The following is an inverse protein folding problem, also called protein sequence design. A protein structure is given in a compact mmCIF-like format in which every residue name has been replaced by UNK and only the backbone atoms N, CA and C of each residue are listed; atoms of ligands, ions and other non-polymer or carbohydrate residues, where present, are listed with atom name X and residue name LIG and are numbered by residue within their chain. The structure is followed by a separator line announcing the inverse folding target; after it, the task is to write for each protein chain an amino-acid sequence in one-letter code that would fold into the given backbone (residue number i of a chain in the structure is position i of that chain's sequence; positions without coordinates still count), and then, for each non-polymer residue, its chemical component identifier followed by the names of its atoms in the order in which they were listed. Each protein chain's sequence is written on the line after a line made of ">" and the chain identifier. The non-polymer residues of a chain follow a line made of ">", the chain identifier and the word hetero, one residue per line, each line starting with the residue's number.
data_IF_569501455392
#
_entry.id   IF_569501455392
#
_cell.length_a   1.000
_cell.length_b   1.000
_cell.length_c   1.000
_cell.angle_alpha   90.00
_cell.angle_beta   90.00
_cell.angle_gamma   90.00
#
_symmetry.space_group_name_H-M   'P 1'
#
loop_
_entity.id
_entity.type
_entity.pdbx_description
1 polymer ?
#
# COMPACT_ATOMS: atom_id res chain seq x y z
N UNK A 1 -57.72 9.41 -29.47
CA UNK A 1 -56.72 8.83 -27.70
C UNK A 1 -55.29 8.58 -28.27
N UNK A 2 -54.12 8.95 -28.25
CA UNK A 2 -53.05 8.61 -28.30
C UNK A 2 -52.46 8.22 -27.30
N UNK A 3 -52.19 7.12 -27.05
CA UNK A 3 -51.41 6.32 -25.56
C UNK A 3 -49.88 6.72 -26.08
N UNK A 4 -48.80 7.81 -25.12
CA UNK A 4 -47.62 7.34 -26.09
C UNK A 4 -46.81 6.92 -24.87
N UNK A 5 -45.87 5.44 -25.26
CA UNK A 5 -45.51 4.73 -24.49
C UNK A 5 -44.35 5.14 -24.53
N UNK A 6 -44.07 5.91 -23.20
CA UNK A 6 -42.53 6.26 -22.73
C UNK A 6 -41.48 5.18 -22.54
N UNK A 7 -40.65 4.56 -23.49
CA UNK A 7 -39.37 3.39 -23.17
C UNK A 7 -38.46 4.18 -21.95
N UNK A 8 -38.65 3.69 -21.10
CA UNK A 8 -37.73 4.11 -20.26
C UNK A 8 -36.31 3.40 -20.03
N UNK A 9 -35.32 3.76 -20.75
CA UNK A 9 -33.99 3.15 -21.28
C UNK A 9 -33.02 3.12 -19.91
N UNK A 10 -33.27 2.20 -19.12
CA UNK A 10 -32.18 2.07 -18.38
C UNK A 10 -30.90 1.52 -18.92
N UNK A 11 -29.56 2.82 -18.55
CA UNK A 11 -28.63 2.72 -18.95
C UNK A 11 -27.79 1.55 -17.61
N UNK A 12 -27.36 0.81 -17.55
CA UNK A 12 -27.07 -0.25 -16.42
C UNK A 12 -25.45 0.40 -16.77
N UNK A 13 -25.03 1.83 -16.24
CA UNK A 13 -23.74 1.47 -16.48
C UNK A 13 -22.90 0.65 -15.62
N UNK A 14 -22.24 -0.82 -16.49
CA UNK A 14 -20.95 -0.99 -15.67
C UNK A 14 -20.02 -0.64 -14.97
N UNK A 15 -19.64 -0.71 -13.68
CA UNK A 15 -18.99 -0.12 -13.01
C UNK A 15 -17.86 -0.93 -13.32
N UNK A 16 -16.73 -0.33 -14.61
CA UNK A 16 -15.59 -0.97 -14.36
C UNK A 16 -14.57 -0.60 -13.19
N UNK A 17 -14.76 -2.20 -12.42
CA UNK A 17 -13.61 -1.81 -11.33
C UNK A 17 -12.19 -1.18 -11.77
N UNK A 18 -11.82 -0.59 -11.09
CA UNK A 18 -10.43 0.35 -11.22
C UNK A 18 -9.06 -0.55 -11.11
N UNK A 19 -8.96 -1.42 -12.17
CA UNK A 19 -7.88 -2.33 -11.84
C UNK A 19 -6.48 -1.96 -11.81
N UNK A 20 -5.55 -1.69 -11.07
CA UNK A 20 -4.56 -1.50 -10.77
C UNK A 20 -3.55 -2.19 -11.16
N UNK A 21 -2.45 -1.61 -12.23
CA UNK A 21 -1.67 -2.09 -13.16
C UNK A 21 -0.96 -2.78 -11.72
N UNK A 22 -0.46 -4.49 -12.37
CA UNK A 22 0.88 -5.02 -11.82
C UNK A 22 1.91 -4.44 -12.45
N UNK A 23 3.10 -5.10 -11.42
CA UNK A 23 4.22 -4.70 -11.82
C UNK A 23 5.61 -5.36 -10.94
N UNK A 24 6.49 -5.37 -11.71
CA UNK A 24 7.98 -6.07 -10.69
C UNK A 24 9.05 -4.91 -11.15
N UNK A 25 9.88 -4.61 -9.69
CA UNK A 25 10.40 -3.62 -9.87
C UNK A 25 11.41 -3.20 -8.76
N UNK A 26 12.91 -2.81 -8.97
CA UNK A 26 13.71 -2.21 -8.11
C UNK A 26 13.47 -1.18 -7.45
N UNK A 27 14.11 -1.56 -6.38
CA UNK A 27 13.60 -0.45 -5.30
C UNK A 27 15.36 -0.16 -4.73
N UNK A 28 15.64 1.44 -4.36
CA UNK A 28 16.64 1.33 -3.06
C UNK A 28 15.88 1.75 -1.96
N UNK A 29 16.14 0.93 -0.53
CA UNK A 29 15.61 1.49 0.88
C UNK A 29 16.57 2.16 1.23
N UNK A 30 16.67 3.53 1.87
CA UNK A 30 17.90 3.76 2.80
C UNK A 30 17.29 4.69 4.00
N UNK A 31 18.15 4.22 4.83
CA UNK A 31 17.12 4.71 6.08
C UNK A 31 18.84 4.98 6.79
N UNK A 32 19.03 5.61 8.43
CA UNK A 32 20.34 5.84 8.72
C UNK A 32 21.39 4.68 9.16
N UNK A 33 20.60 3.80 9.51
CA UNK A 33 21.23 2.42 9.45
C UNK A 33 21.50 1.46 8.22
N UNK A 34 20.68 1.55 7.31
CA UNK A 34 20.91 0.73 6.48
C UNK A 34 20.88 1.23 4.92
N UNK A 35 21.70 1.29 4.03
CA UNK A 35 21.32 1.52 2.88
C UNK A 35 20.97 -0.42 1.65
N UNK A 36 19.88 -0.32 1.19
CA UNK A 36 19.36 -1.85 0.45
C UNK A 36 18.76 -1.86 -0.76
N UNK A 37 19.09 -2.33 -1.71
CA UNK A 37 18.36 -2.61 -2.70
C UNK A 37 17.83 -3.83 -2.56
N UNK A 38 16.10 -3.89 -3.32
CA UNK A 38 15.65 -4.94 -2.99
C UNK A 38 14.67 -4.79 -4.50
N UNK A 39 14.14 -6.10 -4.92
CA UNK A 39 12.85 -6.23 -6.05
C UNK A 39 11.38 -6.04 -5.35
N UNK A 40 10.22 -5.39 -5.94
CA UNK A 40 8.83 -4.96 -5.08
C UNK A 40 8.53 -5.32 -6.40
N UNK A 41 7.31 -6.61 -5.95
CA UNK A 41 6.35 -7.34 -6.86
C UNK A 41 5.00 -7.00 -6.84
N UNK A 42 3.83 -6.50 -7.44
CA UNK A 42 2.73 -6.73 -6.93
C UNK A 42 2.16 -7.54 -8.41
N UNK A 43 1.35 -8.14 -8.09
CA UNK A 43 0.67 -9.45 -8.91
C UNK A 43 -0.43 -10.17 -8.44
N UNK A 44 -1.46 -10.61 -9.71
CA UNK A 44 -2.37 -10.92 -9.28
C UNK A 44 -2.15 -13.03 -9.13
N UNK A 45 -2.42 -13.66 -8.20
CA UNK A 45 -2.72 -14.77 -7.74
C UNK A 45 -4.21 -15.47 -8.22
N UNK A 46 -4.00 -16.97 -7.87
CA UNK A 46 -5.15 -18.02 -8.51
C UNK A 46 -6.81 -17.06 -7.02
N UNK A 47 -6.45 -17.03 -5.72
CA UNK A 47 -7.06 -16.82 -4.83
C UNK A 47 -6.61 -15.16 -4.18
N UNK A 48 -6.65 -14.04 -5.49
CA UNK A 48 -6.54 -12.85 -4.23
C UNK A 48 -4.99 -12.15 -5.71
N UNK A 49 -4.47 -11.54 -4.57
CA UNK A 49 -3.42 -10.45 -4.61
C UNK A 49 -2.11 -10.79 -3.99
N UNK A 50 -1.06 -10.45 -4.35
CA UNK A 50 0.02 -10.27 -3.16
C UNK A 50 1.40 -9.39 -3.93
N UNK A 51 1.49 -8.59 -3.05
CA UNK A 51 2.46 -7.53 -2.57
C UNK A 51 3.52 -8.11 -2.19
N UNK A 52 5.16 -7.86 -2.78
CA UNK A 52 6.28 -8.31 -1.71
C UNK A 52 7.10 -7.17 -2.24
N UNK A 53 7.94 -7.60 -0.84
CA UNK A 53 9.37 -6.51 -0.96
C UNK A 53 10.21 -7.76 -1.02
N UNK A 54 11.09 -7.84 -1.41
CA UNK A 54 12.76 -8.61 -1.18
C UNK A 54 14.20 -7.66 -1.73
N UNK A 55 14.52 -7.55 -0.58
CA UNK A 55 16.11 -6.84 -0.35
C UNK A 55 17.07 -7.86 0.60
N UNK A 56 17.73 -7.55 -0.21
CA UNK A 56 18.76 -8.70 0.67
C UNK A 56 20.90 -8.06 -0.15
N UNK A 57 21.38 -8.37 0.77
CA UNK A 57 22.94 -7.74 0.61
C UNK A 57 23.52 -8.68 1.87
N UNK A 58 25.20 -8.59 2.05
CA UNK A 58 26.25 -9.39 3.09
C UNK A 58 26.08 -9.09 4.40
N UNK A 59 25.00 -8.46 5.02
CA UNK A 59 24.70 -8.11 6.13
C UNK A 59 23.51 -8.35 6.45
N UNK A 60 22.11 -8.24 5.32
CA UNK A 60 21.32 -7.89 6.06
C UNK A 60 20.07 -8.70 5.13
N UNK A 61 19.07 -9.40 5.24
CA UNK A 61 17.63 -9.33 4.18
C UNK A 61 16.42 -8.98 4.70
N UNK A 62 15.51 -8.53 4.14
CA UNK A 62 14.40 -7.80 4.00
C UNK A 62 13.25 -8.69 3.40
N UNK A 63 12.52 -8.70 4.02
CA UNK A 63 11.42 -9.52 3.27
C UNK A 63 9.86 -9.16 3.60
N UNK A 64 9.11 -8.83 2.54
CA UNK A 64 8.19 -8.34 3.29
C UNK A 64 6.79 -9.46 1.80
N UNK A 65 5.57 -9.51 2.66
CA UNK A 65 5.01 -10.07 1.66
C UNK A 65 3.53 -9.95 2.40
N UNK A 66 2.08 -9.07 1.46
CA UNK A 66 0.76 -8.92 1.27
C UNK A 66 0.37 -9.64 1.03
N UNK A 67 -0.93 -10.50 1.22
CA UNK A 67 -1.65 -11.54 0.36
C UNK A 67 -2.96 -10.78 1.14
N UNK A 68 -3.70 -10.15 -0.12
CA UNK A 68 -5.13 -9.88 0.30
C UNK A 68 -5.82 -9.62 -1.31
N UNK A 69 -7.15 -9.60 -1.06
CA UNK A 69 -8.27 -9.37 -1.98
C UNK A 69 -8.63 -7.97 -2.47
N UNK A 70 -8.76 -7.91 -3.79
CA UNK A 70 -9.36 -6.82 -3.91
C UNK A 70 -10.94 -6.81 -4.58
N UNK A 71 -11.36 -5.92 -3.88
CA UNK A 71 -13.04 -5.64 -4.44
C UNK A 71 -13.26 -4.40 -4.87
N UNK A 72 -14.75 -4.23 -5.08
CA UNK A 72 -15.79 -3.35 -4.66
C UNK A 72 -14.87 -2.04 -3.84
N UNK A 73 -14.93 -2.35 -2.88
CA UNK A 73 -14.97 -1.50 -1.56
C UNK A 73 -13.15 -0.91 -1.46
N UNK A 74 -12.55 -2.16 -2.02
CA UNK A 74 -11.27 -2.06 -1.56
C UNK A 74 -10.27 -3.10 -1.57
N UNK A 75 -9.20 -2.90 -0.92
CA UNK A 75 -8.04 -4.02 -0.79
C UNK A 75 -9.02 -4.68 0.90
N UNK A 76 -8.83 -6.07 1.03
CA UNK A 76 -8.90 -6.90 1.72
C UNK A 76 -7.74 -7.98 2.05
N UNK A 77 -7.20 -7.40 3.54
CA UNK A 77 -5.79 -8.18 3.88
C UNK A 77 -5.90 -9.16 4.54
N UNK A 78 -5.49 -10.24 3.69
CA UNK A 78 -5.57 -11.82 4.26
C UNK A 78 -4.34 -12.23 5.27
N UNK A 79 -3.25 -11.65 5.20
CA UNK A 79 -1.78 -12.06 5.59
C UNK A 79 -1.08 -10.62 5.56
N UNK A 80 -0.36 -10.73 6.49
CA UNK A 80 1.36 -9.97 6.41
C UNK A 80 2.40 -10.51 7.16
N UNK A 81 3.41 -10.96 6.22
CA UNK A 81 4.67 -11.20 6.37
C UNK A 81 5.93 -10.58 6.54
N UNK A 82 6.36 -10.32 7.79
CA UNK A 82 7.77 -9.39 8.10
C UNK A 82 8.85 -10.35 8.44
N UNK A 83 9.80 -10.75 7.67
CA UNK A 83 11.60 -11.82 8.30
C UNK A 83 12.47 -10.09 7.83
N UNK A 84 13.04 -10.23 9.17
CA UNK A 84 14.77 -9.30 9.00
C UNK A 84 15.41 -9.85 9.45
N UNK A 85 16.79 -9.77 8.52
CA UNK A 85 17.80 -10.29 9.19
C UNK A 85 19.20 -9.42 9.06
N UNK A 86 19.99 -9.26 9.87
CA UNK A 86 20.75 -10.40 10.77
C UNK A 86 19.52 -10.72 12.21
N UNK A 87 19.79 -11.94 12.36
CA UNK A 87 18.31 -13.06 13.38
C UNK A 87 19.09 -12.38 14.68
N UNK A 88 19.86 -11.95 14.96
CA UNK A 88 20.13 -11.08 16.74
C UNK A 88 19.32 -10.52 16.70
N UNK A 89 18.13 -9.73 15.83
CA UNK A 89 17.29 -8.34 15.80
C UNK A 89 16.25 -8.87 15.89
N UNK A 90 15.94 -10.62 15.41
CA UNK A 90 14.64 -11.10 15.52
C UNK A 90 13.43 -10.34 15.36
N UNK A 91 13.15 -9.89 14.10
CA UNK A 91 12.26 -9.20 13.67
C UNK A 91 10.96 -9.58 12.99
N UNK A 92 11.11 -10.79 13.05
CA UNK A 92 9.87 -11.45 12.26
C UNK A 92 8.60 -11.46 12.93
N UNK A 93 7.51 -11.18 11.71
CA UNK A 93 6.35 -10.76 12.53
C UNK A 93 4.90 -11.84 11.28
N UNK A 94 4.38 -12.20 12.00
CA UNK A 94 3.22 -12.64 10.97
C UNK A 94 2.15 -12.40 11.08
N UNK A 95 1.07 -11.76 10.87
CA UNK A 95 -0.07 -11.23 10.72
C UNK A 95 -1.26 -11.72 10.32
N UNK A 96 -2.95 -11.90 10.23
CA UNK A 96 -3.49 -12.91 9.81
C UNK A 96 -4.73 -12.68 9.96
N UNK A 97 -5.68 -12.05 9.27
CA UNK A 97 -7.11 -11.53 9.01
C UNK A 97 -8.04 -12.52 9.20
N UNK A 98 -8.61 -13.01 10.33
CA UNK A 98 -9.63 -14.11 10.44
C UNK A 98 -10.79 -13.27 10.44
N UNK A 99 -11.24 -13.07 9.37
CA UNK A 99 -12.68 -12.86 8.76
C UNK A 99 -13.95 -13.49 9.44
N UNK A 100 -13.90 -14.81 9.52
CA UNK A 100 -14.52 -15.34 10.03
C UNK A 100 -15.33 -15.24 11.68
N UNK A 101 -14.04 -14.99 12.48
CA UNK A 101 -14.23 -14.75 13.24
C UNK A 101 -14.48 -12.93 14.28
N UNK A 102 -13.81 -12.15 13.11
CA UNK A 102 -13.66 -10.99 12.87
C UNK A 102 -12.69 -10.59 13.69
N UNK A 103 -11.11 -11.09 13.46
CA UNK A 103 -9.94 -11.37 14.63
C UNK A 103 -8.86 -10.57 13.90
N UNK A 104 -7.84 -9.89 13.89
CA UNK A 104 -6.58 -9.86 14.01
C UNK A 104 -5.73 -10.11 14.89
N UNK A 105 -4.73 -11.38 14.00
CA UNK A 105 -4.18 -12.32 15.35
C UNK A 105 -1.80 -11.93 14.58
N UNK A 106 -1.70 -11.38 15.57
CA UNK A 106 -0.09 -10.95 15.37
C UNK A 106 1.18 -12.55 16.23
N UNK A 107 1.62 -13.31 15.69
CA UNK A 107 2.68 -14.01 16.17
C UNK A 107 4.91 -13.23 15.94
N UNK A 108 5.00 -13.77 16.33
CA UNK A 108 6.45 -13.49 16.59
C UNK A 108 6.87 -12.29 17.39
N UNK A 109 7.35 -11.64 17.01
CA UNK A 109 7.90 -10.57 17.05
C UNK A 109 7.02 -9.45 18.66
N UNK A 110 6.01 -9.41 18.24
CA UNK A 110 5.13 -8.72 18.57
C UNK A 110 4.01 -9.92 18.20
N UNK A 111 3.60 -10.21 19.41
CA UNK A 111 2.43 -11.16 20.16
C UNK A 111 1.20 -10.66 20.84
N UNK A 112 0.05 -10.45 19.95
CA UNK A 112 -1.46 -9.90 19.78
C UNK A 112 -2.50 -10.40 19.26
N UNK A 113 -3.61 -9.79 19.74
CA UNK A 113 -4.75 -10.54 19.46
C UNK A 113 -6.01 -9.38 19.35
N UNK A 114 -6.54 -8.76 18.43
CA UNK A 114 -7.09 -7.53 18.16
C UNK A 114 -8.83 -8.27 17.50
N UNK A 115 -9.95 -7.55 17.96
CA UNK A 115 -11.08 -7.51 16.69
C UNK A 115 -11.05 -6.65 16.15
N UNK A 116 -12.05 -6.82 15.16
CA UNK A 116 -12.20 -5.50 14.48
C UNK A 116 -13.46 -6.00 13.41
N UNK A 117 -14.19 -4.63 13.16
CA UNK A 117 -16.00 -4.15 12.72
C UNK A 117 -15.57 -5.33 11.41
N UNK A 118 -16.71 -6.53 11.02
CA UNK A 118 -16.45 -7.19 9.74
C UNK A 118 -16.73 -6.22 8.59
N UNK A 119 -17.35 -5.39 8.32
CA UNK A 119 -17.34 -4.29 7.20
C UNK A 119 -15.98 -2.91 7.65
N UNK A 120 -15.38 -3.44 7.95
CA UNK A 120 -13.95 -2.65 8.63
C UNK A 120 -12.96 -2.93 7.22
N UNK A 121 -12.53 -1.63 6.44
CA UNK A 121 -11.27 -1.62 5.86
C UNK A 121 -10.06 -1.85 6.60
N UNK A 122 -9.37 -2.64 6.85
CA UNK A 122 -7.83 -2.74 7.63
C UNK A 122 -6.89 -2.60 6.88
N UNK A 123 -5.99 -2.55 7.04
CA UNK A 123 -4.94 -2.69 5.74
C UNK A 123 -3.65 -2.52 6.22
N UNK A 124 -2.48 -3.68 5.81
CA UNK A 124 -1.54 -3.67 6.35
C UNK A 124 -0.35 -2.27 5.31
N UNK A 125 0.98 -2.21 5.73
CA UNK A 125 1.11 -0.91 5.69
C UNK A 125 2.03 -1.31 3.97
N UNK A 126 1.70 -2.51 3.84
CA UNK A 126 2.48 -3.12 2.30
C UNK A 126 0.92 -2.74 1.28
N UNK A 127 0.26 -3.53 1.81
CA UNK A 127 -1.22 -3.63 0.66
C UNK A 127 -1.71 -1.93 1.02
N UNK A 128 -2.04 -1.02 1.85
CA UNK A 128 -2.10 0.37 1.73
C UNK A 128 -1.89 1.03 1.01
N UNK A 129 -0.93 0.86 0.09
CA UNK A 129 -0.20 0.95 -1.15
C UNK A 129 -1.01 0.96 -2.34
N UNK A 130 -1.45 -0.07 -2.10
CA UNK A 130 -2.43 -0.28 -3.73
C UNK A 130 -3.78 0.46 -3.33
N UNK A 131 -4.40 0.50 -2.03
CA UNK A 131 -5.75 1.32 -1.58
C UNK A 131 -5.69 3.05 -1.63
N UNK A 132 -3.86 3.05 -1.84
CA UNK A 132 -3.69 4.54 -2.21
C UNK A 132 -3.14 4.66 -3.54
N UNK A 133 -2.93 3.61 -4.38
CA UNK A 133 -3.10 4.19 -5.89
C UNK A 133 -4.63 3.88 -6.65
N UNK A 134 -5.20 3.03 -5.71
CA UNK A 134 -6.75 3.03 -6.65
C UNK A 134 -7.29 4.14 -6.13
N UNK A 135 -7.10 4.64 -5.07
CA UNK A 135 -8.26 6.29 -4.49
C UNK A 135 -7.70 7.53 -5.61
N UNK A 136 -6.05 7.58 -5.59
CA UNK A 136 -5.56 8.89 -6.84
C UNK A 136 -6.23 8.84 -7.83
N UNK A 137 -5.78 7.06 -8.54
CA UNK A 137 -6.60 6.92 -9.76
C UNK A 137 -8.08 7.39 -10.24
N UNK A 138 -9.07 7.56 -9.14
CA UNK A 138 -10.31 7.46 -8.86
C UNK A 138 -10.59 9.16 -8.75
N UNK A 139 -9.02 9.91 -8.53
CA UNK A 139 -9.28 11.26 -7.96
C UNK A 139 -9.61 11.64 -7.15
N UNK A 140 -9.57 10.95 -6.15
CA UNK A 140 -9.97 11.27 -4.48
C UNK A 140 -8.54 11.90 -3.98
N UNK A 141 -8.72 12.95 -3.70
CA UNK A 141 -7.23 13.68 -3.18
C UNK A 141 -7.26 13.74 -1.68
N UNK A 142 -8.43 13.52 -0.80
CA UNK A 142 -8.36 13.26 0.42
C UNK A 142 -8.87 12.49 0.60
N UNK A 143 -8.22 11.19 1.94
CA UNK A 143 -9.25 10.17 2.06
C UNK A 143 -8.74 9.55 3.62
N UNK A 144 -9.29 8.96 4.50
CA UNK A 144 -8.57 8.25 5.03
C UNK A 144 -8.54 6.29 4.84
N UNK A 145 -7.37 5.83 5.97
CA UNK A 145 -7.17 5.00 5.91
C UNK A 145 -6.79 4.04 6.81
N UNK A 146 -7.39 2.65 7.27
CA UNK A 146 -7.24 2.29 8.66
C UNK A 146 -6.45 0.92 9.08
N UNK A 147 -5.40 1.71 9.28
CA UNK A 147 -4.09 0.84 9.38
C UNK A 147 -3.84 -0.76 10.74
N UNK A 148 -3.20 -1.50 10.44
CA UNK A 148 -3.04 -2.04 11.57
C UNK A 148 -2.30 -1.42 12.43
N UNK A 149 -2.11 -1.63 13.68
CA UNK A 149 -0.69 -1.24 14.76
C UNK A 149 -0.12 -2.74 14.69
N UNK A 150 1.04 -2.31 14.33
CA UNK A 150 2.43 -3.37 13.72
C UNK A 150 2.73 -4.04 15.58
N UNK A 151 2.82 -3.11 16.67
CA UNK A 151 3.25 -3.35 17.95
C UNK A 151 2.57 -3.82 18.84
N UNK A 152 1.31 -3.19 19.20
CA UNK A 152 0.65 -3.23 20.03
C UNK A 152 -1.07 -3.82 19.82
N UNK A 153 -0.86 -4.06 18.63
CA UNK A 153 -2.83 -4.41 17.87
C UNK A 153 -3.53 -3.30 17.55
N UNK A 154 -4.92 -3.95 17.32
CA UNK A 154 -5.60 -2.47 17.00
C UNK A 154 -5.58 -2.51 15.70
N UNK A 155 -6.54 -0.94 15.12
CA UNK A 155 -6.45 -0.30 13.81
C UNK A 155 -5.76 1.69 14.49
N UNK A 156 -5.52 2.07 13.52
CA UNK A 156 -4.89 3.11 13.43
C UNK A 156 -5.49 4.31 11.97
N UNK A 157 -6.09 5.21 12.42
CA UNK A 157 -6.52 5.96 11.23
C UNK A 157 -5.40 6.53 11.26
N UNK A 158 -4.75 6.72 9.82
CA UNK A 158 -3.93 7.49 9.03
C UNK A 158 -4.67 8.73 7.54
N UNK A 159 -4.61 9.79 7.77
CA UNK A 159 -5.15 10.66 6.77
C UNK A 159 -4.38 11.07 5.43
N UNK A 160 -4.61 11.09 4.69
CA UNK A 160 -4.24 11.37 3.06
C UNK A 160 -4.63 12.65 2.63
N UNK A 161 -3.71 13.31 1.79
CA UNK A 161 -4.03 14.34 1.38
C UNK A 161 -3.19 14.86 -0.11
N UNK A 162 -3.49 14.73 -0.59
CA UNK A 162 -2.64 15.37 -2.57
C UNK A 162 -2.64 16.94 -1.81
N UNK A 163 -0.85 16.83 -1.56
CA UNK A 163 -0.23 18.41 -1.10
C UNK A 163 -0.10 19.45 -2.34
N UNK A 164 0.39 18.34 -3.48
CA UNK A 164 1.04 18.97 -4.67
C UNK A 164 0.82 18.10 -5.97
N UNK A 165 1.01 18.51 -7.59
CA UNK A 165 1.56 17.71 -8.57
C UNK A 165 2.09 18.29 -9.37
N UNK A 166 3.18 17.52 -9.33
CA UNK A 166 4.82 18.28 -9.92
C UNK A 166 4.76 17.45 -11.04
N UNK A 167 6.75 17.51 -11.73
CA UNK A 167 7.25 16.69 -12.62
C UNK A 167 8.39 16.19 -11.48
N UNK A 168 8.45 14.59 -11.68
CA UNK A 168 9.27 14.01 -11.29
C UNK A 168 10.02 13.31 -12.52
N UNK A 169 11.45 13.09 -12.31
CA UNK A 169 12.72 12.57 -12.92
C UNK A 169 12.57 11.10 -12.60
N UNK A 170 12.64 10.13 -13.40
CA UNK A 170 12.86 9.00 -13.58
C UNK A 170 13.76 8.51 -14.71
N UNK A 171 14.83 8.00 -14.84
CA UNK A 171 15.42 7.07 -16.08
C UNK A 171 15.39 8.09 -16.88
N UNK A 172 16.09 9.64 -16.72
CA UNK A 172 16.29 10.81 -17.55
C UNK A 172 14.79 11.13 -18.53
N UNK A 173 14.07 10.47 -18.02
CA UNK A 173 12.22 11.05 -18.23
C UNK A 173 11.42 11.79 -17.57
N UNK A 174 10.84 12.48 -17.68
CA UNK A 174 9.76 13.47 -16.83
C UNK A 174 8.77 12.99 -16.41
N UNK A 175 7.71 13.02 -15.55
CA UNK A 175 6.29 11.77 -15.33
C UNK A 175 5.64 13.09 -14.61
N UNK A 176 4.74 13.00 -14.65
CA UNK A 176 3.58 13.70 -13.53
C UNK A 176 3.19 13.20 -12.40
N UNK A 177 4.40 13.86 -11.37
CA UNK A 177 3.65 13.38 -10.03
C UNK A 177 2.62 13.67 -9.43
N UNK A 178 1.76 13.11 -8.44
CA UNK A 178 1.00 13.30 -7.49
C UNK A 178 1.95 13.24 -6.38
N UNK A 179 1.95 14.50 -5.14
CA UNK A 179 2.49 14.00 -4.44
C UNK A 179 1.31 14.09 -2.74
N UNK A 180 1.45 13.23 -2.63
CA UNK A 180 0.38 12.64 -1.36
C UNK A 180 1.17 12.86 -0.07
N UNK A 181 0.42 13.65 1.02
CA UNK A 181 0.89 12.86 2.54
C UNK A 181 0.02 12.32 2.94
N UNK A 182 0.83 11.74 3.84
CA UNK A 182 0.22 10.84 5.62
C UNK A 182 0.69 11.38 6.71
N UNK A 183 -0.42 11.69 7.34
CA UNK A 183 -0.52 12.36 8.51
C UNK A 183 -1.20 10.84 9.33
N UNK A 184 -1.03 11.37 10.63
CA UNK A 184 -1.74 10.86 12.01
C UNK A 184 -2.24 12.06 12.98
N UNK A 185 -3.37 12.10 13.98
CA UNK A 185 -3.60 12.95 15.06
C UNK A 185 -2.56 12.87 15.89
N UNK A 186 -1.81 13.95 16.51
CA UNK A 186 -0.84 13.88 18.13
C UNK A 186 0.11 13.13 17.03
N UNK A 187 0.92 13.20 16.32
CA UNK A 187 2.16 12.44 15.96
C UNK A 187 2.81 13.67 14.66
N UNK A 188 3.98 13.82 15.09
CA UNK A 188 4.77 14.44 14.23
C UNK A 188 5.33 13.83 13.07
N UNK A 189 5.05 12.65 13.13
CA UNK A 189 5.86 11.67 12.06
C UNK A 189 5.15 12.37 10.36
N UNK A 190 5.07 12.21 9.77
CA UNK A 190 4.80 12.40 8.20
C UNK A 190 5.38 11.22 7.70
N UNK A 191 4.52 10.57 5.98
CA UNK A 191 5.37 10.35 5.08
C UNK A 191 4.55 10.90 3.89
N UNK A 192 5.24 11.50 3.01
CA UNK A 192 5.35 11.79 1.53
C UNK A 192 5.25 10.60 0.31
N UNK A 193 4.45 10.65 -0.04
CA UNK A 193 4.54 9.88 -1.52
C UNK A 193 4.44 10.47 -2.80
N UNK A 194 5.10 10.23 -3.97
CA UNK A 194 5.53 10.68 -5.12
C UNK A 194 5.07 9.54 -6.13
N UNK A 195 3.67 9.51 -6.75
CA UNK A 195 3.53 8.57 -7.55
C UNK A 195 3.14 9.19 -9.00
N UNK A 196 3.59 8.51 -9.92
CA UNK A 196 3.83 8.75 -11.39
C UNK A 196 2.47 8.61 -12.20
N UNK A 197 1.68 9.36 -12.51
CA UNK A 197 0.45 9.33 -13.39
C UNK A 197 0.58 8.06 -14.60
N UNK A 198 1.88 8.51 -15.25
CA UNK A 198 1.81 8.08 -16.64
C UNK A 198 2.28 6.49 -16.11
N UNK A 199 2.78 5.76 -14.98
CA UNK A 199 3.05 4.48 -14.71
C UNK A 199 1.80 3.80 -13.64
N UNK A 200 0.55 4.45 -13.75
CA UNK A 200 -0.68 3.94 -13.48
C UNK A 200 -0.28 4.13 -11.35
N UNK A 201 -0.28 5.52 -11.34
CA UNK A 201 0.40 5.35 -9.99
C UNK A 201 1.16 4.80 -9.21
N UNK A 202 2.17 4.18 -10.03
CA UNK A 202 2.81 3.66 -9.21
C UNK A 202 4.15 4.57 -8.43
N UNK A 203 4.45 4.48 -7.30
CA UNK A 203 5.67 5.14 -6.53
C UNK A 203 6.82 5.43 -6.79
N UNK A 204 7.22 6.00 -7.32
CA UNK A 204 8.63 6.52 -7.39
C UNK A 204 9.39 6.86 -6.41
N UNK A 205 9.17 7.69 -5.28
CA UNK A 205 9.54 7.70 -4.19
C UNK A 205 8.18 7.63 -2.88
N UNK A 206 9.00 7.35 -1.96
CA UNK A 206 8.54 7.41 -0.25
C UNK A 206 9.40 8.03 0.54
N UNK A 207 9.11 8.86 1.21
CA UNK A 207 9.68 9.13 2.58
C UNK A 207 9.04 9.50 3.59
N UNK A 208 9.38 8.42 4.88
CA UNK A 208 8.55 8.52 6.32
C UNK A 208 9.73 9.09 6.88
N UNK A 209 9.54 10.42 7.33
CA UNK A 209 10.03 11.30 8.65
C UNK A 209 9.37 11.10 9.52
N UNK A 210 10.14 11.26 10.61
CA UNK A 210 9.79 12.10 11.96
C UNK A 210 11.48 12.94 12.59
N UNK A 211 11.06 13.80 13.91
CA UNK A 211 12.33 14.48 14.25
C UNK A 211 13.32 14.07 14.01
N UNK A 212 13.60 12.55 14.61
CA UNK A 212 14.84 11.96 15.00
C UNK A 212 15.25 11.04 13.74
N UNK A 213 14.62 10.31 12.88
CA UNK A 213 15.17 9.64 11.64
C UNK A 213 14.19 9.72 10.28
N UNK A 214 14.97 9.55 9.39
CA UNK A 214 14.35 9.77 8.08
C UNK A 214 14.58 8.17 7.33
N UNK A 215 13.50 7.69 6.60
CA UNK A 215 13.35 6.46 5.91
C UNK A 215 12.98 6.76 4.39
N UNK A 216 14.03 5.97 3.11
CA UNK A 216 13.53 7.01 1.94
C UNK A 216 13.60 5.27 0.75
N UNK A 217 12.23 5.54 0.15
CA UNK A 217 12.02 3.80 -0.57
C UNK A 217 11.96 4.64 -2.06
N UNK A 218 12.82 4.68 -3.13
CA UNK A 218 13.17 5.18 -4.33
C UNK A 218 13.12 4.27 -5.63
N UNK A 219 12.13 4.47 -6.27
CA UNK A 219 12.39 3.35 -7.39
C UNK A 219 13.67 3.55 -8.39
N UNK A 220 13.99 2.18 -8.86
CA UNK A 220 15.32 2.48 -9.72
C UNK A 220 15.18 1.68 -10.89
N UNK A 221 14.29 0.72 -11.39
CA UNK A 221 14.23 0.42 -11.96
C UNK A 221 12.86 -0.45 -12.32
N UNK A 222 12.25 -0.45 -13.28
CA UNK A 222 11.34 -1.15 -13.53
C UNK A 222 11.19 -2.20 -14.78
N UNK A 223 11.67 -3.68 -14.11
CA UNK A 223 11.98 -4.78 -14.76
C UNK A 223 10.55 -5.10 -15.33
N UNK A 224 9.16 -5.05 -14.89
CA UNK A 224 7.86 -5.42 -16.08
C UNK A 224 6.48 -4.50 -15.45
N UNK A 225 5.76 -4.63 -16.03
CA UNK A 225 4.87 -3.07 -15.93
C UNK A 225 3.57 -3.74 -17.09
N UNK A 226 2.88 -4.16 -16.66
CA UNK A 226 1.06 -4.32 -17.17
C UNK A 226 1.14 -6.06 -17.05
#
# INVERSE_FOLDING_TARGET
>A
MNRFLFLMYFFCGAMIATEVTQYKAKYQFDSEEISISGIREFKKKNDGYELKFRASNIVASMFFISEFDIDEVGVRSNSYEIKIRPKFLKRDQLIEFDRQENIIKSSGRNTWKSSFISDEIAVDPLNAQIMIRKFIKENVNQFSLNLINMQEGGIETYNYSVSNNIKCDFNNEKYKCVVLDRTQPGSTRKTTYYLAEELDYMFLKIIDESEEWTNKLELKEILSFG
#
